data_IF_992906568251
#
_entry.id   IF_992906568251
#
_cell.length_a   1.000
_cell.length_b   1.000
_cell.length_c   1.000
_cell.angle_alpha   90.00
_cell.angle_beta   90.00
_cell.angle_gamma   90.00
#
_symmetry.space_group_name_H-M   'P 1'
#
loop_
_entity.id
_entity.type
_entity.pdbx_description
1 polymer ?
#
# COMPACT_ATOMS: atom_id res chain seq x y z
N UNK A 1 47.01 8.37 -10.85
CA UNK A 1 47.78 9.25 -11.90
C UNK A 1 46.73 9.41 -13.18
N UNK A 2 46.02 10.71 -13.21
CA UNK A 2 45.26 10.99 -14.71
C UNK A 2 44.88 12.26 -13.82
N UNK A 3 44.99 13.58 -14.26
CA UNK A 3 44.71 15.16 -13.99
C UNK A 3 44.22 15.60 -14.94
N UNK A 4 43.51 16.53 -15.15
CA UNK A 4 42.84 17.35 -15.84
C UNK A 4 41.86 18.29 -15.05
N UNK A 5 42.16 19.41 -14.04
CA UNK A 5 42.60 20.76 -14.54
C UNK A 5 41.24 21.55 -15.06
N UNK A 6 40.84 22.04 -14.10
CA UNK A 6 40.08 23.62 -14.16
C UNK A 6 39.79 24.29 -15.77
N UNK A 7 38.57 24.82 -15.62
CA UNK A 7 38.67 25.95 -15.95
C UNK A 7 37.19 26.89 -15.89
N UNK A 8 37.56 27.84 -14.94
CA UNK A 8 36.73 29.09 -14.16
C UNK A 8 36.15 29.60 -15.47
N UNK A 9 34.53 30.43 -15.43
CA UNK A 9 34.49 31.63 -15.74
C UNK A 9 32.82 32.52 -14.77
N UNK A 10 33.04 33.32 -13.93
CA UNK A 10 32.30 34.03 -13.56
C UNK A 10 31.31 35.42 -14.90
N UNK A 11 30.23 35.20 -14.40
CA UNK A 11 29.72 36.96 -15.03
C UNK A 11 28.66 36.59 -14.24
N UNK A 12 29.10 38.13 -13.67
CA UNK A 12 28.17 39.26 -12.65
C UNK A 12 27.03 39.69 -13.22
N UNK A 13 26.05 40.18 -12.88
CA UNK A 13 24.83 40.99 -13.59
C UNK A 13 23.84 41.21 -12.54
N UNK A 14 24.06 42.45 -11.77
CA UNK A 14 23.06 43.17 -10.72
C UNK A 14 22.94 43.58 -11.84
N UNK A 15 21.25 44.08 -11.72
CA UNK A 15 20.45 45.63 -11.53
C UNK A 15 19.30 45.80 -10.88
N UNK A 16 19.29 46.42 -9.90
CA UNK A 16 18.14 46.80 -9.19
C UNK A 16 16.83 47.68 -9.79
N UNK A 17 15.65 47.48 -9.66
CA UNK A 17 14.90 49.13 -9.27
C UNK A 17 13.16 48.73 -8.55
N UNK A 18 13.50 49.14 -7.67
CA UNK A 18 12.16 49.89 -7.04
C UNK A 18 10.74 50.34 -7.57
N UNK A 19 9.78 49.34 -6.91
CA UNK A 19 8.77 50.29 -6.10
C UNK A 19 7.29 50.53 -6.97
N UNK A 20 6.16 50.50 -6.08
CA UNK A 20 4.83 51.02 -5.55
C UNK A 20 4.42 50.05 -4.90
N UNK A 21 3.23 51.15 -3.98
CA UNK A 21 2.76 50.77 -2.81
C UNK A 21 1.19 51.01 -3.23
N UNK A 22 0.09 50.72 -3.18
CA UNK A 22 -1.11 51.07 -2.97
C UNK A 22 -2.18 50.27 -2.15
N UNK A 23 -2.74 50.80 -1.13
CA UNK A 23 -3.57 49.94 -0.01
C UNK A 23 -4.66 49.91 -0.78
N UNK A 24 -5.89 49.24 -0.13
CA UNK A 24 -7.68 49.60 -0.08
C UNK A 24 -7.98 48.72 0.64
N UNK A 25 -8.53 48.65 1.64
CA UNK A 25 -9.47 47.53 2.83
C UNK A 25 -10.78 47.11 2.10
N UNK A 26 -10.90 46.39 3.50
CA UNK A 26 -12.15 45.82 3.68
C UNK A 26 -13.19 44.86 3.42
N UNK A 27 -13.18 43.74 3.86
CA UNK A 27 -14.35 42.66 3.44
C UNK A 27 -14.16 41.65 4.56
N UNK A 28 -14.91 41.76 5.94
CA UNK A 28 -15.28 40.44 6.49
C UNK A 28 -16.29 39.50 5.72
N UNK A 29 -16.06 38.65 5.68
CA UNK A 29 -17.72 37.69 6.01
C UNK A 29 -17.14 35.67 5.19
N UNK A 30 -17.19 35.40 6.10
CA UNK A 30 -17.04 33.58 5.87
C UNK A 30 -16.36 32.92 5.43
N UNK A 31 -15.15 32.14 6.65
CA UNK A 31 -14.69 31.05 7.08
C UNK A 31 -15.93 30.08 7.09
N UNK A 32 -16.34 29.43 5.79
CA UNK A 32 -17.07 28.28 6.24
C UNK A 32 -16.11 26.93 7.00
N UNK A 33 -16.50 27.14 8.23
CA UNK A 33 -16.14 25.68 8.73
C UNK A 33 -16.64 24.26 8.03
N UNK A 34 -15.55 24.06 7.43
CA UNK A 34 -15.63 22.45 6.99
C UNK A 34 -16.31 21.95 8.08
N UNK A 35 -17.20 21.42 8.00
CA UNK A 35 -18.15 20.61 9.01
C UNK A 35 -17.20 18.60 8.69
N UNK A 36 -16.41 18.61 10.00
CA UNK A 36 -15.77 17.20 9.53
C UNK A 36 -16.55 16.13 9.34
N UNK A 37 -17.53 16.07 9.70
CA UNK A 37 -18.46 15.32 9.94
C UNK A 37 -19.52 14.64 8.19
N UNK A 38 -18.71 15.43 7.11
CA UNK A 38 -19.23 14.94 5.93
C UNK A 38 -17.94 14.30 4.56
N UNK A 39 -16.88 13.89 5.50
CA UNK A 39 -16.61 12.56 4.37
C UNK A 39 -17.42 11.62 4.58
N UNK A 40 -18.55 11.50 3.61
CA UNK A 40 -19.11 10.41 3.67
C UNK A 40 -18.36 9.32 2.52
N UNK A 41 -18.72 8.15 3.10
CA UNK A 41 -18.33 6.65 2.16
C UNK A 41 -18.32 6.93 1.28
N UNK A 42 -17.22 6.87 0.25
CA UNK A 42 -16.88 6.31 -0.80
C UNK A 42 -14.74 5.65 -0.81
N UNK A 43 -15.57 4.47 -1.32
CA UNK A 43 -13.98 4.41 -2.67
C UNK A 43 -14.15 5.91 -3.36
N UNK A 44 -12.95 6.71 -3.04
CA UNK A 44 -12.65 7.80 -3.96
C UNK A 44 -12.53 7.44 -6.03
N UNK A 45 -13.88 7.21 -6.25
CA UNK A 45 -13.40 7.00 -7.38
C UNK A 45 -12.10 7.49 -8.10
N UNK A 46 -11.01 6.56 -7.94
CA UNK A 46 -9.99 7.70 -8.42
C UNK A 46 -10.12 7.60 -10.19
N UNK A 47 -9.62 8.65 -10.58
CA UNK A 47 -10.34 9.34 -11.86
C UNK A 47 -8.94 8.61 -12.40
N UNK A 48 -7.81 8.40 -11.67
CA UNK A 48 -6.72 7.90 -12.97
C UNK A 48 -7.05 5.99 -12.75
N UNK A 49 -7.86 5.37 -12.05
CA UNK A 49 -7.38 3.85 -12.22
C UNK A 49 -9.56 3.44 -12.59
N UNK A 50 -9.24 3.10 -13.48
CA UNK A 50 -10.59 2.13 -14.18
C UNK A 50 -10.27 0.83 -14.64
N UNK A 51 -10.83 -0.12 -13.90
CA UNK A 51 -10.77 -1.60 -14.18
C UNK A 51 -11.58 -1.95 -15.07
N UNK A 52 -11.17 -2.71 -16.01
CA UNK A 52 -12.24 -2.77 -17.61
C UNK A 52 -12.72 -4.09 -17.13
N UNK A 53 -11.98 -5.05 -16.64
CA UNK A 53 -12.54 -6.43 -16.28
C UNK A 53 -11.74 -6.94 -15.05
N UNK A 54 -11.97 -8.64 -15.01
CA UNK A 54 -10.74 -9.46 -13.90
C UNK A 54 -9.45 -9.23 -14.01
N UNK A 55 -8.56 -9.10 -15.31
CA UNK A 55 -7.36 -9.14 -15.08
C UNK A 55 -6.55 -7.56 -15.76
N UNK A 56 -7.55 -6.92 -16.09
CA UNK A 56 -7.02 -5.39 -16.70
C UNK A 56 -7.71 -4.12 -16.62
N UNK A 57 -6.51 -3.43 -15.80
CA UNK A 57 -6.65 -1.92 -15.79
C UNK A 57 -6.36 -1.19 -16.68
N UNK A 58 -7.07 0.12 -17.01
CA UNK A 58 -6.43 1.55 -17.48
C UNK A 58 -5.92 2.76 -16.48
N UNK A 59 -4.84 3.32 -16.55
CA UNK A 59 -4.40 3.74 -15.50
C UNK A 59 -3.91 4.91 -16.51
N UNK A 60 -4.35 6.12 -15.81
CA UNK A 60 -4.14 7.75 -16.25
C UNK A 60 -3.53 8.61 -15.77
N UNK A 61 -3.05 9.40 -16.26
CA UNK A 61 -1.87 10.09 -15.01
C UNK A 61 -0.77 10.07 -15.53
N UNK A 62 0.60 10.70 -14.58
CA UNK A 62 2.03 10.74 -14.77
C UNK A 62 2.48 10.11 -13.24
N UNK A 63 2.53 8.95 -13.78
CA UNK A 63 3.44 8.33 -12.73
C UNK A 63 4.39 7.30 -12.76
N UNK A 64 5.31 7.83 -11.95
CA UNK A 64 6.59 7.32 -11.55
C UNK A 64 7.07 5.76 -12.18
N UNK A 65 5.57 5.18 -10.90
CA UNK A 65 5.77 3.59 -11.12
C UNK A 65 4.63 3.17 -10.60
N UNK A 66 3.90 1.90 -11.15
CA UNK A 66 2.56 1.01 -10.69
C UNK A 66 3.12 -0.20 -10.28
N UNK A 67 2.36 -0.46 -9.69
CA UNK A 67 2.68 -1.90 -8.61
C UNK A 67 0.89 -2.63 -8.69
N UNK A 68 0.62 -4.24 -9.26
CA UNK A 68 -0.65 -4.45 -9.39
C UNK A 68 -0.03 -5.52 -8.45
N UNK A 69 -1.32 -5.81 -7.80
CA UNK A 69 -1.42 -7.08 -7.00
C UNK A 69 -2.40 -7.78 -7.82
N UNK A 70 -2.01 -9.16 -7.54
CA UNK A 70 -2.88 -10.16 -8.67
C UNK A 70 -2.72 -11.66 -7.81
N UNK A 71 -3.89 -12.18 -8.26
CA UNK A 71 -3.64 -13.73 -7.86
C UNK A 71 -3.83 -14.79 -8.96
N UNK A 72 -3.15 -16.03 -9.20
CA UNK A 72 -3.49 -16.54 -10.19
C UNK A 72 -3.37 -18.51 -10.00
N UNK A 73 -4.65 -18.80 -10.70
CA UNK A 73 -4.19 -19.90 -10.65
C UNK A 73 -3.07 -20.91 -11.69
N UNK A 74 -2.07 -21.54 -11.14
CA UNK A 74 -0.98 -22.21 -11.83
C UNK A 74 -1.81 -23.35 -12.75
N UNK A 75 -0.61 -24.09 -13.37
CA UNK A 75 -1.41 -24.48 -14.40
C UNK A 75 -1.81 -26.72 -13.41
N UNK A 76 -1.04 -26.55 -12.16
CA UNK A 76 -1.08 -27.75 -11.39
C UNK A 76 -2.56 -27.40 -10.89
N UNK A 77 -2.81 -26.26 -10.76
CA UNK A 77 -4.11 -26.04 -9.72
C UNK A 77 -3.51 -25.03 -8.50
N UNK A 78 -2.45 -25.22 -8.41
CA UNK A 78 -2.14 -23.84 -7.15
C UNK A 78 -2.52 -22.74 -7.19
N UNK A 79 -3.48 -22.28 -6.22
CA UNK A 79 -3.34 -20.33 -6.39
C UNK A 79 -2.03 -19.58 -5.73
N UNK A 80 -1.71 -18.67 -6.68
CA UNK A 80 -0.17 -18.19 -6.38
C UNK A 80 -1.19 -16.42 -5.85
N UNK A 81 -0.31 -15.76 -5.61
CA UNK A 81 -0.71 -14.15 -5.32
C UNK A 81 0.97 -13.60 -6.08
N UNK A 82 0.93 -12.62 -7.38
CA UNK A 82 2.37 -11.73 -7.28
C UNK A 82 1.85 -10.33 -7.45
N UNK A 83 2.78 -9.75 -6.32
CA UNK A 83 2.89 -8.23 -6.06
C UNK A 83 3.95 -7.73 -6.72
N UNK A 84 3.87 -7.23 -8.30
CA UNK A 84 5.08 -6.30 -8.33
C UNK A 84 5.05 -5.55 -9.37
N UNK A 85 5.78 -4.72 -9.65
CA UNK A 85 6.21 -3.46 -10.54
C UNK A 85 5.82 -3.35 -11.82
N UNK A 86 5.08 -2.71 -12.22
CA UNK A 86 4.91 -3.02 -14.25
C UNK A 86 5.30 -1.61 -14.51
N UNK A 87 6.15 -0.88 -14.25
CA UNK A 87 6.89 0.62 -14.76
C UNK A 87 6.15 1.52 -14.57
N UNK A 88 6.49 2.76 -14.93
CA UNK A 88 6.14 4.51 -14.98
C UNK A 88 4.89 4.25 -15.75
N UNK A 89 3.91 5.41 -15.91
CA UNK A 89 2.54 5.69 -17.16
C UNK A 89 2.92 7.40 -17.01
N UNK A 90 3.10 7.27 -18.45
CA UNK A 90 3.23 8.62 -18.76
C UNK A 90 1.69 9.00 -19.97
N UNK A 91 0.72 9.33 -19.54
CA UNK A 91 -0.68 9.79 -20.11
C UNK A 91 -1.55 8.64 -19.40
N UNK A 92 -1.74 7.23 -20.38
CA UNK A 92 -2.71 6.20 -20.80
C UNK A 92 -2.04 5.53 -20.82
N UNK A 93 -2.35 4.26 -19.98
CA UNK A 93 -2.09 2.65 -20.20
C UNK A 93 -2.91 1.78 -19.57
N UNK A 94 -3.39 0.67 -21.12
CA UNK A 94 -4.26 -0.16 -20.18
C UNK A 94 -2.96 -1.34 -19.83
N UNK A 95 -3.12 -2.06 -18.56
CA UNK A 95 -2.54 -2.90 -18.40
C UNK A 95 -3.15 -4.20 -18.11
N UNK A 96 -2.49 -5.29 -18.47
CA UNK A 96 -3.02 -6.66 -18.02
C UNK A 96 -2.33 -7.76 -17.45
N UNK A 97 -2.64 -7.84 -16.45
CA UNK A 97 -1.91 -8.34 -15.01
C UNK A 97 -0.90 -9.59 -15.94
N UNK A 98 -1.99 -10.55 -16.42
CA UNK A 98 -1.66 -11.69 -16.78
C UNK A 98 -0.40 -11.74 -17.67
N UNK A 99 -0.81 -10.80 -18.82
CA UNK A 99 0.40 -10.62 -19.45
C UNK A 99 1.91 -10.01 -18.97
N UNK A 100 1.76 -9.19 -17.94
CA UNK A 100 2.22 -8.55 -17.25
C UNK A 100 3.49 -9.05 -16.51
N UNK A 101 2.49 -10.17 -15.72
CA UNK A 101 3.56 -11.07 -15.03
C UNK A 101 3.60 -12.68 -15.53
N UNK A 102 3.44 -12.73 -16.63
CA UNK A 102 3.35 -13.99 -17.55
C UNK A 102 2.51 -14.96 -16.85
N UNK A 103 1.85 -14.82 -16.42
CA UNK A 103 0.81 -15.49 -15.60
C UNK A 103 -0.55 -16.07 -16.90
N UNK A 104 -0.71 -17.13 -16.18
CA UNK A 104 -2.20 -17.80 -17.00
C UNK A 104 -3.31 -16.79 -17.06
N UNK A 105 -3.66 -16.30 -18.39
CA UNK A 105 -5.00 -15.45 -19.27
C UNK A 105 -5.80 -15.75 -18.40
N UNK A 106 -6.55 -17.67 -18.32
CA UNK A 106 -7.87 -17.75 -17.91
C UNK A 106 -7.69 -18.10 -16.58
N UNK A 107 -6.80 -17.62 -15.79
CA UNK A 107 -6.59 -18.24 -14.26
C UNK A 107 -6.22 -16.79 -13.36
N UNK A 108 -6.40 -15.63 -13.75
CA UNK A 108 -5.88 -14.21 -13.40
C UNK A 108 -6.91 -13.72 -12.53
N UNK A 109 -7.74 -12.89 -11.72
CA UNK A 109 -7.59 -11.92 -10.71
C UNK A 109 -6.68 -10.94 -10.71
N UNK A 110 -6.98 -9.58 -10.94
CA UNK A 110 -6.25 -8.34 -10.30
C UNK A 110 -6.98 -8.13 -9.37
N UNK A 111 -6.38 -7.78 -8.36
CA UNK A 111 -6.69 -7.61 -6.58
C UNK A 111 -7.15 -5.81 -6.66
N UNK A 112 -6.39 -5.68 -6.55
CA UNK A 112 -5.29 -4.17 -6.67
C UNK A 112 -4.51 -3.23 -7.52
N UNK A 113 -4.42 -2.09 -7.42
CA UNK A 113 -3.36 -1.03 -8.35
C UNK A 113 -3.08 0.18 -7.40
N UNK A 114 -1.54 0.29 -7.22
CA UNK A 114 -0.95 1.51 -6.54
C UNK A 114 -0.15 1.81 -7.32
N UNK A 115 -0.16 3.58 -7.02
CA UNK A 115 0.42 4.60 -7.90
C UNK A 115 1.62 4.95 -7.07
N UNK A 116 2.88 5.67 -7.65
CA UNK A 116 3.74 6.30 -7.11
C UNK A 116 4.23 7.40 -7.89
N UNK A 117 4.33 8.53 -7.50
CA UNK A 117 4.35 9.71 -7.78
C UNK A 117 6.24 9.80 -8.11
N UNK A 118 6.82 8.74 -7.24
CA UNK A 118 8.50 8.96 -7.26
C UNK A 118 9.05 7.54 -6.75
N UNK A 119 10.31 7.33 -7.44
CA UNK A 119 11.02 6.30 -7.39
C UNK A 119 10.22 4.71 -7.84
N UNK A 120 11.29 3.70 -7.67
CA UNK A 120 10.08 2.63 -8.03
C UNK A 120 9.53 2.57 -6.49
N UNK A 121 8.36 2.03 -7.56
CA UNK A 121 7.15 1.45 -5.92
C UNK A 121 7.16 0.40 -4.84
N UNK A 122 7.25 0.52 -4.18
CA UNK A 122 7.32 -0.58 -2.63
C UNK A 122 5.50 -0.60 -2.69
N UNK A 123 5.42 -1.57 -2.59
CA UNK A 123 3.90 -1.98 -2.23
C UNK A 123 3.58 -1.46 -0.85
N UNK A 124 1.94 -1.05 -0.84
CA UNK A 124 2.17 -0.31 0.61
C UNK A 124 2.22 1.01 0.99
N UNK A 125 2.94 1.74 0.15
CA UNK A 125 3.41 2.99 0.23
C UNK A 125 2.92 4.18 -1.13
N UNK A 126 2.10 3.41 -1.86
CA UNK A 126 1.70 4.45 -2.99
C UNK A 126 0.96 5.65 -2.62
N UNK A 127 0.79 6.34 -3.93
CA UNK A 127 0.42 7.95 -3.43
C UNK A 127 -1.33 7.62 -3.48
N UNK A 128 -1.86 6.68 -4.19
CA UNK A 128 -3.07 6.22 -4.58
C UNK A 128 -3.20 4.68 -4.37
N UNK A 129 -3.77 3.78 -3.81
CA UNK A 129 -4.28 2.41 -3.94
C UNK A 129 -5.65 2.42 -3.61
N UNK A 130 -5.92 1.19 -4.89
CA UNK A 130 -7.00 0.96 -5.00
C UNK A 130 -7.44 -0.71 -5.22
N UNK A 131 -8.39 -1.01 -4.25
CA UNK A 131 -8.44 -2.40 -4.72
C UNK A 131 -9.71 -2.62 -5.86
N UNK A 132 -9.63 -3.84 -6.40
CA UNK A 132 -10.50 -4.20 -7.37
C UNK A 132 -12.19 -3.88 -7.06
N UNK A 133 -12.83 -3.50 -7.52
CA UNK A 133 -14.67 -3.10 -6.49
C UNK A 133 -15.22 -4.49 -7.55
N UNK A 134 -14.96 -5.39 -8.24
CA UNK A 134 -15.60 -6.42 -9.08
C UNK A 134 -14.77 -7.56 -8.13
N UNK A 135 -13.70 -7.61 -6.94
CA UNK A 135 -12.84 -8.66 -6.69
C UNK A 135 -13.54 -9.85 -6.51
N UNK A 136 -14.19 -10.01 -5.54
CA UNK A 136 -15.45 -11.08 -5.08
C UNK A 136 -16.30 -11.47 -6.11
N UNK A 137 -16.61 -10.97 -7.14
CA UNK A 137 -17.04 -11.75 -8.19
C UNK A 137 -16.10 -12.30 -9.53
N UNK A 138 -14.95 -11.34 -9.50
CA UNK A 138 -13.77 -12.08 -10.26
C UNK A 138 -13.68 -13.17 -9.37
N UNK A 139 -12.93 -13.59 -8.38
CA UNK A 139 -12.93 -14.96 -7.28
C UNK A 139 -13.90 -15.61 -7.73
N UNK A 140 -15.50 -15.37 -7.45
CA UNK A 140 -16.38 -16.37 -7.73
C UNK A 140 -16.19 -16.95 -8.96
N UNK A 141 -15.94 -16.02 -10.71
CA UNK A 141 -16.28 -16.57 -11.88
C UNK A 141 -15.29 -17.41 -11.99
N UNK A 142 -13.78 -16.74 -10.99
CA UNK A 142 -12.19 -17.41 -11.56
C UNK A 142 -12.35 -18.77 -11.03
N UNK A 143 -12.20 -18.53 -9.76
CA UNK A 143 -12.22 -19.92 -8.41
C UNK A 143 -13.02 -20.53 -7.99
N UNK A 144 -14.28 -20.23 -8.20
CA UNK A 144 -15.61 -20.52 -7.44
C UNK A 144 -16.17 -19.77 -6.46
N UNK A 145 -16.90 -20.12 -6.01
CA UNK A 145 -17.70 -19.64 -5.01
C UNK A 145 -16.81 -19.86 -3.31
N UNK A 146 -15.94 -19.10 -3.13
CA UNK A 146 -14.69 -19.09 -1.84
C UNK A 146 -15.65 -18.50 -0.81
N UNK A 147 -16.67 -18.83 -0.72
CA UNK A 147 -17.87 -19.18 0.46
C UNK A 147 -17.41 -19.15 2.27
N UNK A 148 -15.94 -19.57 2.38
CA UNK A 148 -15.34 -20.04 3.46
C UNK A 148 -13.60 -19.65 3.23
N UNK A 149 -13.63 -18.24 2.69
CA UNK A 149 -11.91 -18.55 2.55
C UNK A 149 -11.52 -17.41 3.34
N UNK A 150 -12.08 -16.45 3.77
CA UNK A 150 -11.98 -15.52 5.19
C UNK A 150 -12.68 -16.11 6.83
N UNK A 151 -13.07 -17.09 6.44
CA UNK A 151 -13.80 -18.01 7.82
C UNK A 151 -12.28 -18.47 8.73
N UNK A 152 -12.53 -17.60 9.91
CA UNK A 152 -11.36 -18.15 10.86
C UNK A 152 -10.11 -16.93 11.25
N UNK A 153 -10.26 -16.19 10.02
CA UNK A 153 -9.03 -14.85 10.64
C UNK A 153 -10.12 -13.63 10.72
N UNK A 154 -9.47 -12.85 12.04
CA UNK A 154 -9.92 -11.63 12.51
C UNK A 154 -8.47 -10.28 12.98
N UNK A 155 -8.69 -9.68 12.49
CA UNK A 155 -7.91 -8.89 12.24
C UNK A 155 -8.46 -8.05 13.93
N UNK A 156 -7.69 -7.74 14.90
CA UNK A 156 -8.51 -7.38 16.09
C UNK A 156 -7.73 -5.86 16.56
N UNK A 157 -6.90 -5.86 15.98
CA UNK A 157 -5.94 -4.37 15.86
C UNK A 157 -5.12 -4.17 14.91
N UNK A 158 -4.24 -3.41 14.48
CA UNK A 158 -3.33 -3.13 13.54
C UNK A 158 -2.04 -4.08 13.63
N UNK A 159 -1.65 -4.62 14.64
CA UNK A 159 -0.86 -5.53 15.09
C UNK A 159 -0.95 -7.00 15.39
N UNK A 160 -2.56 -7.36 15.52
CA UNK A 160 -3.06 -8.39 16.14
C UNK A 160 -3.92 -8.97 15.11
N UNK A 161 -3.45 -10.17 14.96
CA UNK A 161 -4.66 -11.09 14.14
C UNK A 161 -4.89 -12.61 15.17
N UNK A 162 -6.05 -12.84 14.56
CA UNK A 162 -6.69 -14.19 15.51
C UNK A 162 -6.76 -14.75 14.13
N UNK A 163 -6.50 -16.53 14.60
CA UNK A 163 -6.71 -17.29 13.45
C UNK A 163 -7.65 -18.47 14.36
N UNK A 164 -8.64 -18.78 14.13
CA UNK A 164 -9.57 -19.53 14.75
C UNK A 164 -10.09 -21.15 14.10
N UNK A 165 -8.78 -21.09 12.63
CA UNK A 165 -9.25 -22.67 12.36
C UNK A 165 -7.76 -23.29 12.29
N UNK A 166 -7.67 -24.28 11.92
CA UNK A 166 -6.17 -25.35 11.92
C UNK A 166 -5.65 -24.92 10.63
N UNK A 167 -4.70 -24.62 10.58
CA UNK A 167 -3.21 -24.54 9.70
C UNK A 167 -1.93 -25.09 10.18
N UNK A 168 -1.56 -25.61 9.13
CA UNK A 168 -0.49 -26.36 8.99
C UNK A 168 1.02 -25.20 9.41
N UNK A 169 1.11 -24.23 8.45
CA UNK A 169 1.92 -23.11 8.97
C UNK A 169 0.74 -22.00 8.48
N UNK A 170 1.41 -20.53 9.24
CA UNK A 170 0.76 -19.25 9.10
C UNK A 170 1.57 -18.35 8.69
N UNK A 171 1.62 -17.89 7.66
CA UNK A 171 2.64 -16.49 7.72
C UNK A 171 1.66 -15.15 7.12
N UNK A 172 2.60 -14.06 8.25
CA UNK A 172 2.25 -12.33 8.54
C UNK A 172 2.87 -11.54 7.41
N UNK A 173 2.15 -10.81 6.66
CA UNK A 173 2.93 -9.97 5.97
C UNK A 173 2.44 -8.33 7.12
N UNK A 174 3.63 -7.96 7.09
CA UNK A 174 4.16 -6.79 8.08
C UNK A 174 4.19 -5.60 7.22
N UNK A 175 3.91 -4.19 7.39
CA UNK A 175 4.50 -3.15 7.61
C UNK A 175 5.00 -2.31 8.83
N UNK A 176 6.26 -1.64 8.60
CA UNK A 176 6.46 -1.11 9.60
C UNK A 176 7.02 0.46 8.67
N UNK A 177 7.82 1.33 10.14
CA UNK A 177 8.96 2.48 10.04
C UNK A 177 10.14 2.56 10.94
N UNK A 178 10.99 2.47 10.29
CA UNK A 178 12.41 2.92 11.36
C UNK A 178 12.06 4.09 11.84
N UNK A 179 13.13 4.54 12.91
CA UNK A 179 13.55 5.29 13.34
C UNK A 179 13.63 6.69 12.35
N UNK A 180 14.17 6.45 11.22
CA UNK A 180 14.74 7.59 10.52
C UNK A 180 13.30 7.87 9.44
N UNK A 181 12.05 6.89 9.63
CA UNK A 181 10.69 7.28 8.70
C UNK A 181 11.40 6.42 7.17
N UNK A 182 12.13 5.16 7.31
CA UNK A 182 12.22 4.57 6.40
C UNK A 182 11.20 3.32 6.80
N UNK A 183 10.51 2.45 5.25
CA UNK A 183 9.67 2.13 5.51
C UNK A 183 10.38 0.52 5.46
N UNK A 184 9.81 -0.67 6.14
CA UNK A 184 10.27 -1.76 5.98
C UNK A 184 9.36 -3.06 6.03
N UNK A 185 8.95 -3.74 5.43
CA UNK A 185 8.20 -4.60 4.83
C UNK A 185 8.57 -6.38 5.25
N UNK A 186 8.03 -7.49 5.91
CA UNK A 186 8.25 -8.03 6.53
C UNK A 186 7.29 -9.21 5.84
N UNK A 187 7.68 -10.36 5.64
CA UNK A 187 6.50 -11.36 5.07
C UNK A 187 7.04 -13.14 5.49
N UNK A 188 7.01 -13.50 6.62
CA UNK A 188 7.64 -14.52 7.56
C UNK A 188 6.38 -15.61 8.16
N UNK A 189 6.76 -16.69 8.04
CA UNK A 189 6.22 -17.46 8.25
C UNK A 189 6.40 -17.57 10.48
N UNK A 190 5.09 -17.79 10.95
CA UNK A 190 4.29 -17.86 12.86
C UNK A 190 4.18 -19.03 13.40
N UNK A 191 4.76 -20.01 12.33
CA UNK A 191 4.26 -21.06 12.68
C UNK A 191 2.55 -21.91 12.86
N UNK A 192 1.90 -23.14 13.13
CA UNK A 192 1.31 -23.95 12.99
C UNK A 192 0.18 -23.26 14.17
N UNK A 193 -1.19 -23.32 13.50
CA UNK A 193 -2.12 -22.90 14.10
C UNK A 193 -2.75 -24.39 14.82
N UNK A 194 -3.03 -24.39 15.46
CA UNK A 194 -3.68 -26.36 16.14
C UNK A 194 -5.48 -25.78 15.53
N UNK A 195 -5.79 -24.67 16.21
CA UNK A 195 -7.82 -24.86 16.60
C UNK A 195 -7.69 -22.83 17.18
N UNK A 196 -7.02 -22.36 17.68
CA UNK A 196 -7.04 -20.86 17.54
C UNK A 196 -5.98 -20.50 18.32
N UNK A 197 -5.56 -19.69 17.48
CA UNK A 197 -4.46 -18.61 18.26
C UNK A 197 -4.28 -17.15 17.51
N UNK A 198 -3.93 -16.26 18.70
CA UNK A 198 -4.06 -14.86 18.70
C UNK A 198 -2.59 -14.58 18.04
N UNK A 199 -1.93 -14.22 17.71
CA UNK A 199 -1.06 -13.56 16.67
C UNK A 199 -0.26 -12.11 16.58
N UNK A 200 0.40 -11.72 17.83
CA UNK A 200 1.21 -10.32 17.32
C UNK A 200 2.04 -10.16 17.07
N UNK A 201 1.94 -9.27 15.56
CA UNK A 201 3.78 -8.84 14.72
C UNK A 201 4.63 -8.37 15.76
N UNK A 202 4.74 -7.99 17.07
CA UNK A 202 5.70 -7.08 17.94
C UNK A 202 6.34 -8.69 18.60
N UNK A 203 5.27 -9.39 18.94
CA UNK A 203 5.50 -10.93 19.86
C UNK A 203 6.51 -11.45 18.02
N UNK A 204 5.70 -11.69 17.34
CA UNK A 204 6.58 -13.12 16.36
C UNK A 204 7.98 -12.40 15.57
N UNK A 205 7.81 -10.92 15.75
CA UNK A 205 8.84 -10.31 14.72
C UNK A 205 10.28 -9.60 15.60
N UNK A 206 9.78 -9.40 16.91
CA UNK A 206 10.30 -7.80 17.75
C UNK A 206 10.14 -6.46 17.58
N UNK A 207 10.52 -5.91 18.36
CA UNK A 207 10.15 -4.60 18.42
C UNK A 207 10.29 -3.57 17.05
N UNK A 208 9.51 -3.07 16.42
CA UNK A 208 9.59 -2.03 15.58
C UNK A 208 9.38 -0.14 16.31
N UNK A 209 10.48 0.47 15.55
CA UNK A 209 10.19 1.74 15.54
C UNK A 209 8.92 2.71 15.91
N UNK A 210 8.20 2.38 14.98
CA UNK A 210 6.99 2.73 14.31
C UNK A 210 6.19 1.67 13.84
N UNK A 211 4.81 1.50 14.08
CA UNK A 211 4.43 0.43 13.85
C UNK A 211 4.25 -1.00 14.85
N UNK A 212 3.79 -2.18 14.64
CA UNK A 212 3.76 -2.72 13.15
C UNK A 212 2.25 -3.09 12.54
N UNK A 213 1.90 -2.86 11.46
CA UNK A 213 0.72 -2.98 10.59
C UNK A 213 0.79 -4.36 9.98
N UNK A 214 -0.10 -5.34 10.62
CA UNK A 214 -0.10 -6.67 9.50
C UNK A 214 -0.99 -6.01 8.40
N UNK A 215 -0.61 -6.41 7.08
CA UNK A 215 -1.58 -5.89 5.83
C UNK A 215 -2.47 -7.03 5.28
N UNK A 216 -2.04 -8.23 6.17
CA UNK A 216 -2.59 -9.68 5.47
C UNK A 216 -2.17 -10.61 6.25
N UNK A 217 -2.55 -11.96 6.13
CA UNK A 217 -2.56 -13.50 6.43
C UNK A 217 -2.38 -14.40 5.47
N UNK A 218 -1.18 -15.01 5.25
CA UNK A 218 -1.89 -16.54 4.37
C UNK A 218 -1.78 -17.60 5.73
N UNK A 219 -2.69 -18.81 5.18
CA UNK A 219 -2.74 -20.23 5.83
C UNK A 219 -2.64 -21.13 5.19
N UNK A 220 -1.57 -21.93 5.51
CA UNK A 220 -0.93 -22.99 4.47
C UNK A 220 -1.41 -24.56 5.24
N UNK A 221 -1.89 -25.19 4.42
CA UNK A 221 -2.43 -26.91 4.60
C UNK A 221 -0.39 -27.06 4.87
N UNK A 222 -0.04 -28.72 5.49
CA UNK A 222 0.62 -28.84 6.19
C UNK A 222 1.83 -29.53 5.02
N UNK A 223 1.10 -29.53 4.22
CA UNK A 223 2.15 -30.43 2.53
C UNK A 223 2.35 -28.87 1.63
N UNK A 224 1.67 -27.95 1.79
CA UNK A 224 1.95 -26.44 0.57
C UNK A 224 3.33 -25.97 1.27
N UNK A 225 4.12 -25.94 0.01
CA UNK A 225 5.06 -25.21 0.22
C UNK A 225 5.76 -23.25 1.02
N UNK A 226 6.16 -23.38 2.16
CA UNK A 226 5.76 -22.09 2.45
C UNK A 226 6.09 -20.80 1.77
N UNK A 227 6.04 -20.04 0.91
CA UNK A 227 6.24 -19.11 0.04
C UNK A 227 5.30 -18.01 0.25
N UNK A 228 5.64 -16.61 0.18
CA UNK A 228 4.86 -15.78 0.21
C UNK A 228 4.20 -15.73 -1.09
N UNK A 229 2.45 -15.56 -1.00
CA UNK A 229 1.51 -15.85 -1.77
C UNK A 229 1.05 -16.75 -2.64
N UNK A 230 2.01 -18.13 -1.18
CA UNK A 230 1.23 -19.52 -1.79
C UNK A 230 0.88 -19.95 -1.13
N UNK A 231 0.28 -19.55 0.14
CA UNK A 231 -1.01 -19.99 1.08
C UNK A 231 -2.17 -20.30 0.53
N UNK A 232 -3.10 -21.34 1.23
CA UNK A 232 -4.26 -21.88 0.69
C UNK A 232 -5.21 -21.13 1.08
N UNK A 233 -5.03 -20.16 1.73
CA UNK A 233 -6.10 -19.02 2.49
C UNK A 233 -5.23 -17.46 2.42
N UNK A 234 -5.97 -16.83 1.94
CA UNK A 234 -5.04 -15.32 2.05
C UNK A 234 -5.90 -14.60 2.41
N UNK A 235 -5.78 -13.50 2.99
CA UNK A 235 -6.83 -12.56 4.06
C UNK A 235 -5.75 -11.25 4.03
N UNK A 236 -6.67 -10.40 3.54
CA UNK A 236 -6.23 -8.80 3.49
C UNK A 236 -6.68 -8.15 4.86
N UNK A 237 -5.99 -7.36 5.23
CA UNK A 237 -6.61 -6.75 6.49
C UNK A 237 -7.02 -5.26 6.18
N UNK A 238 -8.65 -5.46 6.22
CA UNK A 238 -9.23 -4.52 5.81
C UNK A 238 -9.02 -3.28 6.43
N UNK A 239 -8.45 -2.99 7.51
CA UNK A 239 -8.46 -1.72 8.24
C UNK A 239 -6.93 -1.21 7.97
N UNK A 240 -6.25 -1.88 6.74
CA UNK A 240 -4.71 -1.31 6.38
C UNK A 240 -4.82 0.29 6.72
N UNK A 241 -5.54 0.71 5.37
CA UNK A 241 -5.61 2.03 5.49
C UNK A 241 -5.59 2.79 6.84
N UNK A 242 -6.45 2.87 7.58
CA UNK A 242 -6.82 3.29 8.38
C UNK A 242 -5.48 2.68 9.67
N UNK A 243 -4.88 2.04 9.85
CA UNK A 243 -3.89 2.09 10.33
C UNK A 243 -2.63 2.64 9.79
N UNK A 244 -2.64 2.97 8.71
CA UNK A 244 -1.16 3.26 8.11
C UNK A 244 -1.56 4.95 8.37
N UNK A 245 -2.77 5.35 7.83
CA UNK A 245 -2.75 6.85 8.86
C UNK A 245 -2.59 6.99 10.38
N UNK A 246 -3.24 5.92 11.50
CA UNK A 246 -2.68 6.16 12.72
C UNK A 246 -1.43 6.25 13.05
N UNK A 247 -0.42 5.28 12.59
CA UNK A 247 0.67 4.96 12.98
C UNK A 247 0.90 6.08 12.73
N UNK A 248 1.19 6.79 11.12
CA UNK A 248 1.56 7.99 10.61
C UNK A 248 1.70 9.31 11.28
N UNK A 249 0.23 9.31 11.97
CA UNK A 249 -0.25 10.33 13.39
C UNK A 249 0.66 10.04 14.56
N UNK A 250 0.89 9.08 15.11
CA UNK A 250 1.17 8.95 16.23
C UNK A 250 3.12 8.81 15.94
N UNK A 251 3.32 8.91 14.74
CA UNK A 251 5.14 9.41 13.87
C UNK A 251 5.36 10.17 14.13
N UNK A 252 4.62 11.63 13.78
CA UNK A 252 4.28 13.03 13.25
C UNK A 252 4.77 13.65 14.83
N UNK A 253 4.31 13.22 16.11
CA UNK A 253 4.69 13.94 17.52
C UNK A 253 5.06 15.10 17.18
N UNK A 254 4.44 15.79 17.76
CA UNK A 254 5.05 17.77 17.00
C UNK A 254 5.89 17.50 17.41
N UNK A 255 7.31 18.37 16.49
CA UNK A 255 8.64 18.95 17.02
C UNK A 255 8.05 19.65 18.45
N UNK A 256 9.33 19.97 19.49
CA UNK A 256 9.04 20.42 20.91
C UNK A 256 8.86 21.80 20.26
N UNK A 257 8.05 22.21 20.36
CA UNK A 257 7.79 23.87 20.52
C UNK A 257 8.10 24.60 22.00
N UNK A 258 9.54 24.55 21.76
CA UNK A 258 10.53 25.29 22.69
C UNK A 258 9.99 26.75 22.39
N UNK A 259 8.97 26.79 23.74
CA UNK A 259 8.97 28.22 24.53
C UNK A 259 9.74 28.83 24.06
N UNK A 260 10.16 29.84 23.19
CA UNK A 260 11.16 30.58 23.59
C UNK A 260 10.83 31.50 24.63
N UNK A 261 10.84 31.19 25.97
CA UNK A 261 10.24 32.49 27.20
C UNK A 261 11.20 33.72 26.60
N UNK A 262 10.65 34.67 25.92
CA UNK A 262 11.27 35.67 25.58
C UNK A 262 11.08 36.54 27.07
N UNK A 263 12.27 36.66 27.69
CA UNK A 263 12.18 37.70 29.22
C UNK A 263 13.39 38.58 28.67
#
# INVERSE_FOLDING_TARGET
MCRLENTERMVDGDSSDSSAIRRSNGGENGREERDPAQRVESAAESTAIEFLDCARVRVTGEWADVVLGATFEAEDGETGTVVDSVGAVEGERTIDAAAAFDLPSDGTVLESVELFETGPGMPGLGAEHVENPSLEACHAEQFGDETDATEGVEFLDCETVRVTRPAGDAMLSVLWWDENGWVGTITEPVGSVADDRTISATEAFGEFAHGPIVTGVELFEGDTPLMPGGGDVFVSNPETDDCLESVREAAAEPDELESVDLD
#
